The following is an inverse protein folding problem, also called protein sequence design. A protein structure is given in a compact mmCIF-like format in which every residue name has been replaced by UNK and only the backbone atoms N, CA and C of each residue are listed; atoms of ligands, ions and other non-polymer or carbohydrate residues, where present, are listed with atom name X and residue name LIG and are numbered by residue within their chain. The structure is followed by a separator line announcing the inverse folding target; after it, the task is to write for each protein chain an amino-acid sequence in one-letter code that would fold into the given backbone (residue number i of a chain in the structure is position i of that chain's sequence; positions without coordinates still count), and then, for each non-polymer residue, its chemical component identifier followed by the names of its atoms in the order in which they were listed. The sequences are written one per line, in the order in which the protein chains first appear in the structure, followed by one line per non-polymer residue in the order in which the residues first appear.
data_IF_630964342951
#
_entry.id   IF_630964342951
#
_cell.length_a   1.000
_cell.length_b   1.000
_cell.length_c   1.000
_cell.angle_alpha   90.00
_cell.angle_beta   90.00
_cell.angle_gamma   90.00
#
_symmetry.space_group_name_H-M   'P 1'
#
loop_
_entity.id
_entity.type
_entity.pdbx_description
1 polymer ?
#
# COMPACT_ATOMS: atom_id res chain seq x y z
N UNK A 1 -6.13 -19.18 -7.21
CA UNK A 1 -4.83 -18.41 -6.07
C UNK A 1 -5.90 -17.44 -5.21
N UNK A 2 -5.32 -17.67 -4.22
CA UNK A 2 -5.68 -16.68 -2.72
C UNK A 2 -5.38 -15.69 -2.19
N UNK A 3 -5.51 -14.42 -1.83
CA UNK A 3 -5.22 -13.32 -1.46
C UNK A 3 -5.60 -13.09 0.02
N UNK A 4 -4.30 -12.88 0.91
CA UNK A 4 -4.98 -12.68 2.29
C UNK A 4 -4.95 -11.15 2.71
N UNK A 5 -5.39 -10.07 3.36
CA UNK A 5 -4.71 -9.54 3.17
C UNK A 5 -4.19 -8.84 4.99
N UNK A 6 -2.54 -8.59 4.76
CA UNK A 6 -2.11 -8.54 6.17
C UNK A 6 -2.17 -6.95 6.98
N UNK A 7 -2.31 -6.33 6.10
CA UNK A 7 -1.83 -4.85 6.90
C UNK A 7 -2.35 -3.87 5.54
N UNK A 8 -2.54 -2.89 6.39
CA UNK A 8 -2.82 -1.30 5.50
C UNK A 8 -1.54 -0.09 6.18
N UNK A 9 -1.14 0.34 5.57
CA UNK A 9 -0.28 1.73 5.51
C UNK A 9 -0.29 2.97 5.50
N UNK A 10 -0.27 3.77 6.00
CA UNK A 10 -0.30 5.43 5.32
C UNK A 10 0.86 5.89 4.90
N UNK A 11 0.72 6.45 4.06
CA UNK A 11 2.14 6.75 3.55
C UNK A 11 2.30 8.16 2.88
N UNK A 12 3.21 9.02 3.06
CA UNK A 12 2.70 10.06 2.96
C UNK A 12 3.54 10.68 1.17
N UNK A 13 4.06 9.85 0.31
CA UNK A 13 4.94 10.27 -0.67
C UNK A 13 4.45 8.92 -1.50
N UNK A 14 4.49 9.19 -3.06
CA UNK A 14 4.35 7.82 -3.77
C UNK A 14 5.47 7.42 -3.88
N UNK A 15 7.09 7.99 -3.48
CA UNK A 15 8.14 7.62 -4.14
C UNK A 15 8.30 6.34 -3.26
N UNK A 16 7.89 6.50 -1.66
CA UNK A 16 8.13 5.70 -0.36
C UNK A 16 7.42 4.62 -0.90
N UNK A 17 5.73 5.02 -1.42
CA UNK A 17 4.97 3.11 -1.69
C UNK A 17 5.88 2.56 -2.51
N UNK A 18 6.43 3.39 -3.80
CA UNK A 18 6.91 2.42 -4.74
C UNK A 18 8.06 1.83 -4.52
N UNK A 19 8.66 1.88 -3.22
CA UNK A 19 9.81 1.37 -3.00
C UNK A 19 9.32 0.41 -2.34
N UNK A 20 8.69 0.61 -1.77
CA UNK A 20 7.75 -0.56 -0.22
C UNK A 20 7.46 -1.70 -1.16
N UNK A 21 6.58 -1.33 -2.44
CA UNK A 21 5.74 -1.96 -3.35
C UNK A 21 7.00 -2.82 -4.09
N UNK A 22 7.86 -2.53 -4.34
CA UNK A 22 9.20 -3.24 -5.64
C UNK A 22 9.41 -4.47 -4.28
N UNK A 23 9.87 -3.60 -3.17
CA UNK A 23 10.23 -4.61 -1.81
C UNK A 23 9.49 -6.08 -1.73
N UNK A 24 8.49 -5.64 -1.59
CA UNK A 24 6.94 -6.56 -1.27
C UNK A 24 7.30 -7.06 -2.72
N UNK A 25 7.17 -7.10 -4.04
CA UNK A 25 6.93 -7.91 -5.10
C UNK A 25 8.23 -8.98 -5.04
N UNK A 26 9.49 -8.33 -4.69
CA UNK A 26 10.29 -9.42 -5.13
C UNK A 26 10.35 -10.31 -3.61
N UNK A 27 9.80 -10.23 -2.72
CA UNK A 27 9.61 -11.37 -1.81
C UNK A 27 8.59 -11.71 -1.56
N UNK A 28 7.73 -12.12 -3.25
CA UNK A 28 6.29 -12.54 -3.28
C UNK A 28 5.37 -12.38 -2.68
N UNK A 29 4.95 -11.01 -2.03
CA UNK A 29 3.83 -9.96 -1.61
C UNK A 29 3.10 -9.40 -2.95
N UNK A 30 2.09 -9.24 -2.78
CA UNK A 30 0.99 -8.52 -3.55
C UNK A 30 0.78 -7.08 -2.89
N UNK A 31 0.65 -5.69 -3.19
CA UNK A 31 0.23 -4.99 -2.76
C UNK A 31 -0.69 -4.18 -3.70
N UNK A 32 -1.27 -3.13 -3.09
CA UNK A 32 -2.06 -2.34 -4.02
C UNK A 32 -2.31 -0.97 -3.04
N UNK A 33 -2.09 0.14 -3.86
CA UNK A 33 -1.56 1.83 -3.56
C UNK A 33 -2.70 2.22 -4.08
N UNK A 34 -3.42 3.27 -3.00
CA UNK A 34 -5.13 4.04 -3.69
C UNK A 34 -4.83 5.30 -2.79
N UNK A 35 -4.57 6.37 -3.51
CA UNK A 35 -4.73 7.80 -3.21
C UNK A 35 -5.47 8.13 -2.03
N UNK A 36 -5.21 8.43 -0.73
CA UNK A 36 -6.33 9.10 0.12
C UNK A 36 -6.53 10.46 0.69
N UNK A 37 -7.32 11.24 0.16
CA UNK A 37 -7.59 12.77 0.65
C UNK A 37 -8.00 12.89 1.84
N UNK A 38 -7.26 13.32 2.91
CA UNK A 38 -7.21 13.44 4.42
C UNK A 38 -8.39 14.85 4.09
N UNK A 39 -9.36 14.63 4.81
CA UNK A 39 -9.88 15.51 5.94
C UNK A 39 -9.16 17.00 6.10
N UNK A 40 -10.46 17.92 6.83
CA UNK A 40 -9.50 18.62 7.82
C UNK A 40 -9.38 17.87 9.11
N UNK A 41 -7.87 18.80 9.62
CA UNK A 41 -7.47 19.92 9.23
C UNK A 41 -6.30 19.56 8.17
N UNK A 42 -6.05 18.45 7.39
CA UNK A 42 -4.95 17.90 6.30
C UNK A 42 -5.44 17.95 5.05
N UNK A 43 -6.35 19.36 4.61
CA UNK A 43 -6.67 19.59 3.45
C UNK A 43 -5.40 20.20 2.54
N UNK A 44 -5.47 19.23 1.38
CA UNK A 44 -3.88 20.17 0.91
C UNK A 44 -2.72 18.73 0.65
N UNK A 45 -2.86 17.82 1.63
CA UNK A 45 -1.88 16.34 2.07
C UNK A 45 -2.25 15.62 1.46
N UNK A 46 -1.74 15.07 0.26
CA UNK A 46 -2.07 13.93 0.19
C UNK A 46 -1.41 12.32 0.33
N UNK A 47 -2.02 11.50 0.76
CA UNK A 47 -1.30 10.26 1.79
C UNK A 47 -1.82 9.09 0.81
N UNK A 48 -1.19 8.14 0.79
CA UNK A 48 -1.28 6.95 0.21
C UNK A 48 -1.86 5.97 0.81
N UNK A 49 -2.66 4.92 0.62
CA UNK A 49 -3.11 3.75 1.66
C UNK A 49 -2.71 2.31 0.51
N UNK A 50 -1.38 2.15 1.60
CA UNK A 50 -1.11 0.46 1.12
C UNK A 50 -1.20 -0.38 1.66
N UNK A 51 -1.84 -1.43 0.81
CA UNK A 51 -2.49 -2.08 1.48
C UNK A 51 -1.54 -3.87 1.46
N UNK A 52 -0.84 -4.34 1.94
CA UNK A 52 -0.03 -5.21 1.81
C UNK A 52 -1.24 -6.96 1.86
N UNK A 53 -0.96 -7.74 1.01
CA UNK A 53 -1.68 -9.03 0.19
C UNK A 53 -0.51 -10.07 0.86
N UNK A 54 -0.89 -11.68 1.21
CA UNK A 54 -0.33 -12.34 1.06
C UNK A 54 -1.02 -13.40 -0.15
N UNK A 55 -0.22 -14.05 -1.18
CA UNK A 55 0.09 -14.47 -2.01
C UNK A 55 -0.10 -15.82 -2.03
N UNK A 56 -1.19 -16.75 -2.01
CA UNK A 56 -0.56 -18.52 -1.78
C UNK A 56 -1.54 -18.96 -2.65
N UNK A 57 -1.05 -19.69 -3.18
CA UNK A 57 -1.58 -21.12 -4.82
C UNK A 57 -2.00 -22.18 -3.93
N UNK A 58 -2.90 -22.62 -4.23
CA UNK A 58 -3.35 -23.71 -3.92
C UNK A 58 -3.42 -24.70 -4.90
#
# INVERSE_FOLDING_TARGET
MVKEKLCTLIIKDMASAKNITEGLILNGYSSEVVPVQMKYPYTGIKHFALTIYRVEDE
#
